data_IF_595712050408
#
_entry.id   IF_595712050408
#
_cell.length_a   1.000
_cell.length_b   1.000
_cell.length_c   1.000
_cell.angle_alpha   90.00
_cell.angle_beta   90.00
_cell.angle_gamma   90.00
#
_symmetry.space_group_name_H-M   'P 1'
#
loop_
_entity.id
_entity.type
_entity.pdbx_description
1 polymer ?
#
# COMPACT_ATOMS: atom_id res chain seq x y z
N UNK A 1 -21.88 -24.52 5.13
CA UNK A 1 -23.26 -24.39 5.65
C UNK A 1 -23.70 -24.49 6.62
N UNK A 2 -23.97 -23.38 7.05
CA UNK A 2 -24.18 -23.51 8.97
C UNK A 2 -25.77 -24.61 9.10
N UNK A 3 -25.40 -25.00 9.85
CA UNK A 3 -27.01 -25.89 10.68
C UNK A 3 -27.50 -25.30 11.36
N UNK A 4 -29.04 -24.76 11.61
CA UNK A 4 -29.45 -24.33 12.73
C UNK A 4 -29.40 -25.02 14.01
N UNK A 5 -28.78 -24.50 15.54
CA UNK A 5 -29.21 -25.04 16.49
C UNK A 5 -27.65 -25.11 16.78
N UNK A 6 -26.55 -25.28 15.93
CA UNK A 6 -25.15 -25.35 15.65
C UNK A 6 -24.16 -23.87 15.75
N UNK A 7 -24.83 -23.11 16.02
CA UNK A 7 -23.82 -21.87 16.08
C UNK A 7 -23.03 -21.91 17.38
N UNK A 8 -23.04 -22.33 18.05
CA UNK A 8 -21.92 -22.30 19.35
C UNK A 8 -20.95 -22.99 19.55
N UNK A 9 -19.44 -22.87 19.51
CA UNK A 9 -18.45 -23.44 19.54
C UNK A 9 -18.71 -24.88 20.62
N UNK A 10 -18.10 -26.15 19.96
CA UNK A 10 -18.19 -27.49 20.46
C UNK A 10 -19.40 -27.67 19.94
N UNK A 11 -20.26 -27.34 18.97
CA UNK A 11 -21.17 -28.08 18.75
C UNK A 11 -21.24 -29.07 17.28
N UNK A 12 -19.94 -29.40 17.04
CA UNK A 12 -19.60 -30.46 15.84
C UNK A 12 -18.20 -28.70 15.31
N UNK A 13 -18.13 -28.22 15.69
CA UNK A 13 -16.89 -26.93 14.56
C UNK A 13 -16.03 -26.46 15.95
N UNK A 14 -15.13 -25.94 15.56
CA UNK A 14 -13.79 -25.30 16.55
C UNK A 14 -14.32 -23.37 16.40
N UNK A 15 -15.17 -22.70 15.79
CA UNK A 15 -15.34 -21.25 15.68
C UNK A 15 -16.41 -21.13 16.23
N UNK A 16 -15.63 -19.84 16.92
CA UNK A 16 -16.60 -19.20 18.43
C UNK A 16 -18.01 -18.85 17.70
N UNK A 17 -18.37 -18.95 16.57
CA UNK A 17 -19.44 -18.66 15.50
C UNK A 17 -20.05 -19.19 13.94
N UNK A 18 -20.82 -20.25 13.88
CA UNK A 18 -20.34 -20.74 12.97
C UNK A 18 -21.03 -20.23 11.75
N UNK A 19 -22.36 -19.55 12.09
CA UNK A 19 -22.92 -18.98 10.59
C UNK A 19 -22.02 -17.44 10.22
N UNK A 20 -21.08 -16.87 11.26
CA UNK A 20 -20.32 -16.18 10.70
C UNK A 20 -19.41 -16.17 10.38
N UNK A 21 -18.67 -17.57 10.81
CA UNK A 21 -17.58 -17.78 10.09
C UNK A 21 -18.04 -18.23 8.77
N UNK A 22 -18.79 -18.76 8.49
CA UNK A 22 -19.10 -19.19 6.90
C UNK A 22 -19.87 -18.28 6.12
N UNK A 23 -20.27 -17.23 6.50
CA UNK A 23 -20.34 -15.83 6.16
C UNK A 23 -18.90 -15.30 5.91
N UNK A 24 -17.84 -15.03 6.53
CA UNK A 24 -16.40 -14.74 6.46
C UNK A 24 -15.98 -15.63 5.15
N UNK A 25 -16.32 -16.54 5.33
CA UNK A 25 -15.97 -17.53 4.52
C UNK A 25 -16.06 -16.94 2.40
N UNK A 26 -17.36 -16.71 2.44
CA UNK A 26 -18.50 -15.74 1.78
C UNK A 26 -18.02 -14.38 1.44
N UNK A 27 -17.50 -13.54 1.93
CA UNK A 27 -17.01 -12.59 1.83
C UNK A 27 -15.45 -12.91 1.18
N UNK A 28 -14.64 -13.58 2.01
CA UNK A 28 -13.55 -13.28 1.45
C UNK A 28 -13.41 -13.59 0.14
N UNK A 29 -14.01 -14.85 -0.77
CA UNK A 29 -14.15 -15.54 -1.75
C UNK A 29 -14.71 -14.20 -3.07
N UNK A 30 -15.80 -13.42 -2.68
CA UNK A 30 -17.03 -13.12 -3.72
C UNK A 30 -16.51 -11.78 -3.31
N UNK A 31 -16.46 -11.16 -1.72
CA UNK A 31 -16.38 -9.25 -1.74
C UNK A 31 -14.71 -9.01 -2.07
N UNK A 32 -14.04 -10.08 -1.68
CA UNK A 32 -12.81 -9.56 -1.84
C UNK A 32 -12.01 -10.22 -2.60
N UNK A 33 -12.30 -10.50 -3.58
CA UNK A 33 -12.19 -11.56 -4.64
C UNK A 33 -10.44 -13.21 -4.12
N UNK A 34 -10.95 -13.35 -2.99
CA UNK A 34 -10.19 -14.38 -2.35
C UNK A 34 -8.55 -13.58 -1.78
N UNK A 35 -8.70 -12.45 -0.63
CA UNK A 35 -7.85 -12.18 -0.06
C UNK A 35 -7.02 -12.31 0.38
N UNK A 36 -7.63 -13.82 1.63
CA UNK A 36 -6.41 -14.47 2.43
C UNK A 36 -5.07 -15.22 1.31
N UNK A 37 -5.69 -15.08 0.24
CA UNK A 37 -4.32 -15.88 -0.60
C UNK A 37 -3.55 -14.87 -1.15
N UNK A 38 -3.54 -13.60 -1.00
CA UNK A 38 -3.07 -12.52 -1.27
C UNK A 38 -1.18 -11.98 -1.03
N UNK A 39 -0.66 -11.54 -1.18
CA UNK A 39 0.66 -11.76 -0.27
C UNK A 39 0.48 -10.96 0.58
N UNK A 40 -0.69 -9.52 0.56
CA UNK A 40 -0.99 -8.79 1.98
C UNK A 40 -1.54 -9.50 3.31
N UNK A 41 -2.11 -10.24 2.96
CA UNK A 41 -2.27 -11.40 3.96
C UNK A 41 -1.57 -12.30 4.44
N UNK A 42 -0.42 -12.61 3.90
CA UNK A 42 0.99 -13.48 4.13
C UNK A 42 1.53 -13.21 5.68
N UNK A 43 1.98 -11.71 5.56
CA UNK A 43 2.65 -10.78 6.93
C UNK A 43 1.66 -11.24 8.06
N UNK A 44 0.44 -10.74 8.03
CA UNK A 44 -0.07 -11.17 10.08
C UNK A 44 -0.33 -12.31 9.78
N UNK A 45 -0.88 -13.09 8.21
CA UNK A 45 -0.91 -14.56 9.19
C UNK A 45 0.69 -15.29 9.44
N UNK A 46 1.37 -15.24 8.97
CA UNK A 46 2.98 -15.60 9.54
C UNK A 46 3.13 -15.24 10.40
N UNK A 47 2.99 -13.59 11.08
CA UNK A 47 3.81 -13.65 12.39
C UNK A 47 2.62 -13.95 13.59
N UNK A 48 1.31 -14.17 13.30
CA UNK A 48 0.17 -13.89 14.41
C UNK A 48 -1.01 -15.41 14.28
N UNK A 49 -0.66 -16.41 13.05
CA UNK A 49 -1.19 -17.43 13.20
C UNK A 49 -1.35 -18.57 14.45
N UNK A 50 -0.32 -18.63 14.71
CA UNK A 50 0.49 -19.83 15.63
C UNK A 50 0.07 -19.13 16.63
N UNK A 51 0.30 -18.16 17.14
CA UNK A 51 0.38 -16.97 18.74
C UNK A 51 -0.99 -17.24 19.28
N UNK A 52 -1.94 -17.41 17.85
CA UNK A 52 -3.71 -16.73 18.08
C UNK A 52 -4.38 -17.84 18.22
N UNK A 53 -3.69 -18.71 17.04
CA UNK A 53 -4.63 -19.93 16.64
C UNK A 53 -3.58 -21.55 16.50
N UNK A 54 -2.98 -22.12 17.60
CA UNK A 54 -1.60 -22.60 17.50
C UNK A 54 -2.17 -24.30 16.86
N UNK A 55 -3.26 -24.19 16.35
CA UNK A 55 -4.26 -25.36 15.51
C UNK A 55 -3.90 -25.64 14.38
N UNK A 56 -3.83 -26.74 14.03
CA UNK A 56 -3.18 -26.81 12.45
C UNK A 56 -4.55 -26.41 11.62
N UNK A 57 -5.62 -26.91 12.42
CA UNK A 57 -6.93 -26.26 11.33
C UNK A 57 -6.77 -25.24 10.29
N UNK A 58 -6.27 -23.84 11.35
CA UNK A 58 -5.98 -22.59 11.07
C UNK A 58 -4.18 -22.51 10.18
N UNK A 59 -3.55 -23.69 9.72
CA UNK A 59 -2.63 -23.63 9.20
C UNK A 59 -2.86 -23.07 7.40
N UNK A 60 -4.23 -23.39 6.95
CA UNK A 60 -5.34 -22.92 6.14
C UNK A 60 -5.49 -21.44 6.32
N UNK A 61 -5.02 -20.47 5.57
CA UNK A 61 -4.83 -19.14 5.21
C UNK A 61 -6.38 -18.47 5.21
N UNK A 62 -7.36 -19.63 4.27
CA UNK A 62 -9.10 -19.10 4.75
C UNK A 62 -9.59 -19.26 5.89
N UNK A 63 -9.16 -20.62 6.26
CA UNK A 63 -10.36 -20.51 7.64
C UNK A 63 -9.16 -19.96 9.04
N UNK A 64 -8.20 -19.67 8.62
CA UNK A 64 -7.78 -17.90 9.84
C UNK A 64 -8.56 -17.01 9.61
N UNK A 65 -8.53 -16.65 8.36
CA UNK A 65 -9.00 -15.10 7.65
C UNK A 65 -10.39 -15.65 8.51
N UNK A 66 -11.36 -16.65 7.82
CA UNK A 66 -12.87 -16.98 8.08
C UNK A 66 -13.06 -16.27 9.83
N UNK A 67 -11.94 -16.87 10.63
CA UNK A 67 -12.41 -17.21 12.10
C UNK A 67 -11.73 -15.76 13.02
N UNK A 68 -10.75 -15.12 12.47
CA UNK A 68 -10.36 -13.71 12.45
C UNK A 68 -11.40 -12.89 11.98
N UNK A 69 -11.91 -13.16 11.05
CA UNK A 69 -13.23 -12.10 10.50
C UNK A 69 -14.05 -12.38 11.49
N UNK A 70 -14.62 -13.54 12.00
CA UNK A 70 -15.50 -13.82 13.50
C UNK A 70 -15.35 -13.45 14.26
N UNK A 71 -13.78 -13.10 15.02
CA UNK A 71 -13.58 -12.73 16.16
C UNK A 71 -13.98 -11.25 16.18
N UNK A 72 -14.04 -10.21 14.69
CA UNK A 72 -13.81 -9.24 14.54
C UNK A 72 -15.35 -8.80 14.70
N UNK A 73 -16.33 -9.61 14.03
CA UNK A 73 -18.01 -9.35 14.64
C UNK A 73 -18.72 -9.22 15.66
N UNK A 74 -18.11 -10.90 16.27
CA UNK A 74 -19.10 -11.50 16.94
C UNK A 74 -19.46 -10.62 18.50
N UNK A 75 -18.53 -9.89 18.42
CA UNK A 75 -18.33 -9.31 20.32
C UNK A 75 -17.33 -8.74 19.97
N UNK A 76 -17.95 -7.27 21.19
CA UNK A 76 -16.52 -6.28 21.42
C UNK A 76 -15.48 -7.09 22.15
N UNK A 77 -15.80 -8.32 22.98
CA UNK A 77 -14.65 -8.64 23.61
C UNK A 77 -14.14 -9.41 23.17
N UNK A 78 -14.80 -10.46 21.72
CA UNK A 78 -13.80 -11.37 20.74
C UNK A 78 -13.03 -10.34 19.72
N UNK A 79 -13.77 -8.80 19.51
CA UNK A 79 -12.94 -7.77 18.78
C UNK A 79 -11.85 -7.61 19.33
N UNK A 80 -11.71 -6.83 20.89
CA UNK A 80 -10.73 -6.69 21.35
C UNK A 80 -9.60 -7.87 21.69
N UNK A 81 -10.00 -8.93 21.61
CA UNK A 81 -9.27 -10.02 21.73
C UNK A 81 -8.27 -10.70 20.86
N UNK A 82 -9.40 -10.50 19.69
CA UNK A 82 -8.21 -10.31 18.20
C UNK A 82 -7.21 -9.47 18.17
N UNK A 83 -7.98 -7.58 18.84
CA UNK A 83 -6.80 -6.76 18.79
C UNK A 83 -5.21 -6.94 19.24
N UNK A 84 -5.32 -7.52 20.93
CA UNK A 84 -4.49 -8.43 21.27
C UNK A 84 -3.86 -9.33 21.12
N UNK A 85 -4.40 -10.31 20.96
CA UNK A 85 -3.64 -11.50 20.47
C UNK A 85 -3.35 -11.65 18.68
N UNK A 86 -3.30 -11.05 17.79
CA UNK A 86 -3.32 -10.81 16.41
C UNK A 86 -3.41 -9.10 16.12
N UNK A 87 -3.06 -8.37 16.60
CA UNK A 87 -2.89 -6.94 16.36
C UNK A 87 -2.79 -6.64 14.69
N UNK A 88 -2.04 -7.67 13.81
CA UNK A 88 -1.78 -7.32 12.58
C UNK A 88 -3.24 -7.30 11.91
N UNK A 89 -2.97 -8.99 11.78
CA UNK A 89 -4.50 -9.33 11.28
C UNK A 89 -5.98 -8.47 11.58
N UNK A 90 -6.03 -7.99 13.32
CA UNK A 90 -6.93 -7.14 13.38
C UNK A 90 -7.04 -5.68 12.37
N UNK A 91 -5.65 -4.75 12.24
CA UNK A 91 -5.53 -3.65 11.70
C UNK A 91 -5.58 -4.57 9.86
N UNK A 92 -5.36 -5.66 9.53
CA UNK A 92 -5.82 -5.84 8.12
C UNK A 92 -7.25 -5.70 8.18
N UNK A 93 -7.95 -6.79 8.69
CA UNK A 93 -9.60 -6.56 8.58
C UNK A 93 -10.11 -5.27 8.75
N UNK A 94 -9.87 -4.48 9.90
CA UNK A 94 -10.20 -3.13 10.17
C UNK A 94 -10.21 -2.45 8.60
N UNK A 95 -9.02 -2.58 8.57
CA UNK A 95 -8.77 -1.63 6.88
C UNK A 95 -9.91 -2.30 5.73
N UNK A 96 -10.03 -3.68 5.54
CA UNK A 96 -10.98 -3.97 4.82
C UNK A 96 -12.04 -3.71 4.61
N UNK A 97 -12.75 -3.40 6.22
CA UNK A 97 -13.79 -2.69 6.03
C UNK A 97 -14.24 -1.46 6.12
N UNK A 98 -13.05 -1.15 6.14
CA UNK A 98 -13.12 0.65 5.93
C UNK A 98 -13.06 0.91 4.32
N UNK A 99 -12.77 0.31 3.50
CA UNK A 99 -12.57 0.20 2.27
C UNK A 99 -14.05 0.05 1.85
N UNK A 100 -14.72 -0.69 2.38
CA UNK A 100 -16.11 -1.26 1.87
C UNK A 100 -17.23 -0.20 2.03
N UNK A 101 -16.90 0.69 3.67
CA UNK A 101 -17.64 1.56 4.23
C UNK A 101 -17.89 2.87 3.96
N UNK A 102 -16.78 2.81 3.15
CA UNK A 102 -16.79 4.72 2.34
C UNK A 102 -16.53 5.43 3.48
N UNK A 103 -16.12 5.21 4.66
CA UNK A 103 -16.62 5.81 6.24
C UNK A 103 -15.67 7.36 6.03
N UNK A 104 -16.69 8.18 5.72
CA UNK A 104 -15.88 10.02 5.68
C UNK A 104 -15.05 10.62 6.39
N UNK A 105 -15.29 9.91 7.49
CA UNK A 105 -14.62 9.98 8.97
C UNK A 105 -13.49 9.58 10.44
N UNK A 106 -12.78 8.80 9.48
CA UNK A 106 -11.27 8.82 9.91
C UNK A 106 -10.43 9.39 9.02
N UNK A 107 -9.62 10.34 9.86
CA UNK A 107 -9.05 11.51 9.33
C UNK A 107 -7.73 11.05 8.64
N UNK A 108 -7.19 9.95 8.75
CA UNK A 108 -6.25 9.90 8.12
C UNK A 108 -6.94 9.31 6.44
N UNK A 109 -5.88 9.48 5.96
CA UNK A 109 -5.92 9.11 4.23
C UNK A 109 -6.26 7.51 4.16
N UNK A 110 -6.72 6.81 3.08
CA UNK A 110 -6.90 5.58 2.89
C UNK A 110 -5.88 5.19 2.11
N UNK A 111 -4.66 4.77 2.31
CA UNK A 111 -3.29 4.96 1.18
C UNK A 111 -3.33 3.80 0.27
N UNK A 112 -3.38 3.45 -0.69
CA UNK A 112 -3.73 2.33 -1.92
C UNK A 112 -1.93 1.90 -1.53
N UNK A 113 -1.80 0.36 -1.02
CA UNK A 113 -0.66 0.26 -0.82
C UNK A 113 -0.36 -0.67 -1.99
N UNK A 114 0.88 -0.40 -2.21
CA UNK A 114 1.98 -1.29 -3.15
C UNK A 114 3.23 -2.13 -2.85
N UNK A 115 3.14 -3.43 -2.65
CA UNK A 115 3.74 -4.23 -2.15
C UNK A 115 4.76 -4.53 -2.99
N UNK A 116 5.79 -4.52 -2.15
CA UNK A 116 7.23 -4.78 -2.90
C UNK A 116 8.63 -3.94 -2.47
N UNK A 117 9.48 -4.23 -2.84
CA UNK A 117 10.76 -3.54 -2.10
C UNK A 117 11.38 -2.95 -4.10
N UNK A 118 11.38 -3.13 -5.09
CA UNK A 118 11.74 -2.36 -5.89
C UNK A 118 10.79 -1.75 -7.05
N UNK A 119 11.29 0.00 -6.59
CA UNK A 119 9.62 0.77 -7.56
C UNK A 119 10.57 1.73 -8.31
N UNK A 120 9.71 1.88 -9.25
CA UNK A 120 10.68 2.68 -10.55
C UNK A 120 9.50 3.95 -10.80
N UNK A 121 10.41 5.21 -10.77
CA UNK A 121 9.31 6.41 -11.02
C UNK A 121 10.04 6.69 -12.12
N UNK A 122 9.03 6.88 -13.49
CA UNK A 122 9.56 7.75 -14.89
C UNK A 122 8.82 9.24 -15.04
N UNK A 123 9.45 10.34 -14.93
CA UNK A 123 9.24 11.55 -15.37
C UNK A 123 9.78 11.95 -16.85
N UNK A 124 8.72 12.47 -17.48
CA UNK A 124 8.66 12.74 -19.03
C UNK A 124 8.19 14.16 -19.36
N UNK A 125 8.87 14.49 -20.09
CA UNK A 125 9.07 16.05 -20.58
C UNK A 125 8.34 16.20 -21.83
N UNK A 126 8.81 17.13 -22.58
CA UNK A 126 7.93 17.85 -23.87
C UNK A 126 8.70 16.39 -24.90
N UNK A 127 8.21 16.53 -25.84
CA UNK A 127 8.36 14.85 -26.76
C UNK A 127 8.56 13.66 -25.94
N UNK A 128 7.73 13.33 -24.64
CA UNK A 128 7.82 12.49 -23.89
C UNK A 128 9.39 12.07 -23.77
N UNK A 129 10.16 12.64 -23.34
CA UNK A 129 11.42 12.89 -23.47
C UNK A 129 11.68 12.58 -21.77
N UNK A 130 12.39 11.18 -20.99
CA UNK A 130 12.35 10.82 -20.03
C UNK A 130 13.58 12.36 -19.55
N UNK A 131 13.23 12.64 -18.63
CA UNK A 131 14.31 13.76 -17.99
C UNK A 131 14.61 13.77 -16.91
N UNK A 132 14.17 12.46 -15.85
CA UNK A 132 14.19 12.12 -14.69
C UNK A 132 13.79 10.51 -14.35
N UNK A 133 14.37 9.82 -13.57
CA UNK A 133 14.26 8.96 -13.46
C UNK A 133 14.21 8.53 -11.94
N UNK A 134 13.50 7.89 -11.35
CA UNK A 134 13.55 7.85 -9.76
C UNK A 134 13.53 6.07 -9.38
N UNK A 135 14.47 5.05 -9.05
CA UNK A 135 14.84 4.02 -8.94
C UNK A 135 14.75 3.84 -7.27
N UNK A 136 13.65 3.06 -6.14
CA UNK A 136 14.05 2.98 -5.16
C UNK A 136 13.95 1.58 -4.62
N UNK A 137 15.15 0.80 -3.66
CA UNK A 137 15.57 -0.05 -3.28
C UNK A 137 15.01 -0.45 -1.64
N UNK A 138 14.11 -0.22 -1.53
CA UNK A 138 13.51 -1.12 0.06
C UNK A 138 14.19 -1.62 0.98
N UNK A 139 15.34 -2.70 0.12
CA UNK A 139 16.48 -3.67 0.90
C UNK A 139 17.49 -3.01 1.21
N UNK A 140 17.78 -2.01 0.35
CA UNK A 140 19.18 -1.57 0.36
C UNK A 140 18.80 -0.05 1.32
N UNK A 141 17.64 0.36 1.79
CA UNK A 141 17.41 1.62 2.06
C UNK A 141 17.67 3.05 1.30
N UNK A 142 17.74 2.61 0.13
CA UNK A 142 18.11 3.53 -1.17
C UNK A 142 17.24 3.90 -2.19
N UNK A 143 17.20 5.49 -2.37
CA UNK A 143 16.70 5.59 -3.67
C UNK A 143 18.05 6.50 -4.39
N UNK A 144 17.78 5.85 -5.74
CA UNK A 144 18.83 6.32 -6.81
C UNK A 144 17.39 7.71 -7.98
N UNK A 145 18.42 8.73 -7.54
CA UNK A 145 17.33 9.84 -8.83
C UNK A 145 18.59 9.96 -9.75
N UNK A 146 18.45 10.14 -11.19
CA UNK A 146 18.66 10.43 -12.23
C UNK A 146 18.07 11.43 -12.85
N UNK A 147 18.87 12.30 -13.13
CA UNK A 147 18.32 13.49 -14.56
C UNK A 147 19.20 13.55 -15.57
N UNK A 148 18.75 14.05 -16.53
CA UNK A 148 18.92 14.03 -17.99
C UNK A 148 19.20 15.63 -17.82
N UNK A 149 20.14 15.91 -19.00
CA UNK A 149 20.90 16.86 -19.27
C UNK A 149 19.95 17.64 -20.42
N UNK A 150 19.55 18.91 -20.35
CA UNK A 150 18.32 19.26 -21.16
C UNK A 150 17.19 20.14 -20.81
N UNK A 151 16.23 20.70 -21.78
CA UNK A 151 15.14 21.54 -21.32
C UNK A 151 13.95 20.47 -20.95
N UNK A 152 13.40 20.22 -19.51
CA UNK A 152 12.13 19.60 -19.52
C UNK A 152 11.27 19.86 -20.60
N UNK A 153 10.67 21.06 -20.17
CA UNK A 153 9.26 21.29 -21.42
C UNK A 153 9.54 22.97 -21.22
N UNK A 154 10.26 23.38 -22.27
CA UNK A 154 9.58 25.12 -22.97
C UNK A 154 8.82 25.52 -22.47
N UNK A 155 7.83 25.39 -22.49
CA UNK A 155 6.18 25.88 -21.97
C UNK A 155 5.81 26.65 -20.80
N UNK A 156 6.74 25.82 -19.90
CA UNK A 156 6.54 26.00 -18.18
C UNK A 156 7.38 26.95 -17.60
N UNK A 157 6.68 28.19 -17.58
CA UNK A 157 8.04 29.21 -16.77
C UNK A 157 8.61 28.67 -15.01
N UNK A 158 7.15 27.64 -14.75
CA UNK A 158 7.44 27.48 -13.61
C UNK A 158 7.92 26.13 -12.71
N UNK A 159 7.89 25.74 -11.62
CA UNK A 159 8.44 24.26 -11.08
C UNK A 159 7.47 23.37 -11.65
N UNK A 160 8.07 22.47 -12.89
CA UNK A 160 7.27 21.66 -14.00
C UNK A 160 7.30 19.98 -13.50
N UNK A 161 8.29 19.86 -12.10
CA UNK A 161 8.20 18.78 -11.48
C UNK A 161 9.38 19.10 -10.20
N UNK A 162 8.61 17.90 -9.28
CA UNK A 162 9.58 17.97 -8.04
C UNK A 162 9.77 16.73 -7.70
N UNK A 163 10.87 16.35 -6.46
CA UNK A 163 11.24 15.68 -6.17
C UNK A 163 11.68 15.52 -4.53
N UNK A 164 11.28 14.74 -3.92
CA UNK A 164 11.21 15.61 -1.80
C UNK A 164 11.15 14.04 -1.12
N UNK A 165 12.17 14.39 -0.43
CA UNK A 165 12.51 13.07 0.85
C UNK A 165 11.78 13.91 2.06
N UNK A 166 11.05 13.33 2.67
CA UNK A 166 11.54 13.43 4.27
C UNK A 166 11.73 12.06 4.96
N UNK A 167 12.25 12.44 6.06
CA UNK A 167 12.29 11.24 6.88
C UNK A 167 11.32 11.70 8.24
N UNK A 168 11.01 10.00 8.63
CA UNK A 168 10.03 9.63 9.60
C UNK A 168 9.51 10.86 10.77
N UNK A 169 10.51 11.83 11.26
CA UNK A 169 10.23 12.98 11.91
C UNK A 169 9.73 14.23 10.90
N UNK A 170 9.37 14.19 9.80
CA UNK A 170 8.59 15.27 9.01
C UNK A 170 10.18 15.96 8.25
N UNK A 171 11.35 15.96 8.54
CA UNK A 171 12.26 16.75 7.98
C UNK A 171 12.78 16.33 6.84
N UNK A 172 12.75 17.31 5.97
CA UNK A 172 13.13 17.14 4.01
C UNK A 172 14.78 16.90 4.24
N UNK A 173 15.31 15.42 3.95
CA UNK A 173 16.29 15.02 3.38
C UNK A 173 16.69 15.51 1.92
N UNK A 174 15.62 15.35 1.37
CA UNK A 174 16.25 15.44 -0.22
C UNK A 174 15.01 16.45 -0.90
N UNK A 175 15.60 17.22 -1.94
CA UNK A 175 14.31 17.96 -2.56
C UNK A 175 15.19 18.99 -3.37
N UNK A 176 14.25 18.59 -4.46
CA UNK A 176 14.55 18.64 -5.98
C UNK A 176 13.72 19.30 -6.87
N UNK A 177 13.63 20.47 -7.04
CA UNK A 177 12.60 21.22 -7.74
C UNK A 177 12.91 21.87 -9.19
N UNK A 178 12.07 21.41 -10.47
CA UNK A 178 12.92 20.82 -11.60
C UNK A 178 12.24 22.27 -12.75
N UNK A 179 12.23 23.34 -12.86
CA UNK A 179 11.97 24.33 -13.60
C UNK A 179 11.79 24.13 -14.80
N UNK A 180 10.43 24.26 -15.77
CA UNK A 180 10.12 23.44 -17.21
C UNK A 180 11.19 23.49 -18.15
N UNK A 181 11.39 25.24 -18.33
CA UNK A 181 12.11 25.80 -19.29
C UNK A 181 13.58 26.43 -19.06
N UNK A 182 13.90 25.79 -17.89
CA UNK A 182 15.70 26.07 -17.39
C UNK A 182 16.45 24.54 -17.71
N UNK A 183 17.26 24.85 -18.73
CA UNK A 183 18.40 23.78 -18.77
C UNK A 183 18.51 22.76 -17.35
N UNK A 184 18.20 21.66 -17.86
CA UNK A 184 19.26 20.82 -16.40
C UNK A 184 20.43 20.11 -17.13
N UNK A 185 21.67 19.79 -15.86
CA UNK A 185 22.17 19.28 -16.02
C UNK A 185 22.10 17.64 -15.94
N UNK A 186 22.93 16.58 -16.50
CA UNK A 186 22.80 15.61 -15.95
C UNK A 186 23.46 15.16 -14.64
N UNK A 187 23.12 14.30 -13.71
CA UNK A 187 22.99 14.59 -12.44
C UNK A 187 22.65 13.13 -11.99
N UNK A 188 23.44 12.18 -11.04
CA UNK A 188 23.21 11.35 -10.49
C UNK A 188 23.31 11.24 -8.52
N UNK A 189 21.93 11.05 -7.95
CA UNK A 189 22.29 11.25 -6.61
C UNK A 189 21.43 10.26 -5.59
N UNK A 190 22.31 9.50 -5.22
CA UNK A 190 21.82 8.38 -3.79
C UNK A 190 21.32 9.41 -2.72
N UNK A 191 20.03 8.73 -2.14
CA UNK A 191 19.21 9.30 -0.81
C UNK A 191 18.80 7.94 -0.03
N UNK A 192 19.55 8.18 1.65
CA UNK A 192 18.81 7.03 2.25
C UNK A 192 17.64 7.33 2.27
N UNK A 193 16.80 6.00 1.88
CA UNK A 193 15.11 6.10 2.41
C UNK A 193 14.63 5.21 3.08
N UNK A 194 14.41 5.18 4.47
CA UNK A 194 13.80 4.14 5.16
C UNK A 194 12.67 3.65 5.25
N UNK A 195 12.07 2.26 6.34
CA UNK A 195 10.87 2.37 6.44
C UNK A 195 10.49 3.98 7.43
N UNK A 196 8.91 4.08 7.40
CA UNK A 196 8.53 5.41 7.90
C UNK A 196 8.97 6.75 7.31
N UNK A 197 10.26 6.71 5.96
CA UNK A 197 10.39 7.82 5.19
C UNK A 197 8.99 8.24 4.28
N UNK A 198 8.66 9.53 3.44
CA UNK A 198 8.33 9.72 2.81
C UNK A 198 8.37 10.80 1.56
N UNK A 199 7.85 9.86 0.17
CA UNK A 199 8.98 10.31 -1.07
C UNK A 199 7.01 10.80 -1.74
N UNK A 200 7.61 12.05 -2.06
CA UNK A 200 6.66 13.17 -2.58
C UNK A 200 7.20 13.62 -3.80
N UNK A 201 6.37 13.27 -4.93
CA UNK A 201 6.55 13.86 -6.87
C UNK A 201 5.60 14.36 -6.67
N UNK A 202 5.88 16.16 -7.79
CA UNK A 202 4.52 16.05 -8.29
C UNK A 202 4.96 16.98 -9.80
N UNK A 203 4.31 17.28 -11.09
CA UNK A 203 4.34 16.85 -11.91
C UNK A 203 3.09 17.35 -12.77
N UNK A 204 3.23 18.68 -12.98
CA UNK A 204 2.19 19.27 -14.04
C UNK A 204 1.52 18.72 -14.69
N UNK A 205 2.03 17.84 -15.99
CA UNK A 205 1.47 16.82 -16.75
C UNK A 205 1.01 15.88 -16.49
N UNK A 206 0.90 15.35 -14.85
CA UNK A 206 0.61 13.74 -14.66
C UNK A 206 -0.59 14.00 -14.65
N UNK A 207 -1.50 14.88 -14.39
CA UNK A 207 -3.08 14.16 -14.60
C UNK A 207 -3.76 14.25 -15.76
N UNK A 208 -3.65 15.16 -16.84
CA UNK A 208 -4.19 15.62 -17.94
C UNK A 208 -5.06 14.44 -18.23
N UNK A 209 -6.16 15.02 -18.83
CA UNK A 209 -6.86 12.96 -19.39
C UNK A 209 -6.36 12.66 -21.26
N UNK A 210 -5.55 13.64 -21.59
CA UNK A 210 -4.60 13.49 -22.35
C UNK A 210 -3.61 12.73 -22.39
N UNK A 211 -2.87 13.43 -21.46
CA UNK A 211 -1.17 13.06 -20.78
C UNK A 211 -1.14 12.80 -20.07
N UNK A 212 -1.85 11.42 -19.63
CA UNK A 212 -1.71 10.38 -18.34
C UNK A 212 0.04 9.58 -18.27
N UNK A 213 0.39 9.64 -19.46
CA UNK A 213 1.67 9.13 -19.41
C UNK A 213 3.09 9.55 -18.74
N UNK A 214 3.15 10.97 -18.85
CA UNK A 214 4.02 11.37 -18.28
C UNK A 214 4.71 11.30 -17.15
N UNK A 215 3.94 10.56 -15.95
CA UNK A 215 4.77 10.39 -14.64
C UNK A 215 4.01 9.57 -13.94
N UNK A 216 4.81 8.19 -14.68
CA UNK A 216 4.32 6.85 -14.05
C UNK A 216 5.40 6.10 -12.81
N UNK A 217 4.35 5.37 -12.02
CA UNK A 217 5.61 4.45 -11.15
C UNK A 217 5.35 2.90 -11.46
N UNK A 218 6.45 2.36 -11.66
CA UNK A 218 6.34 0.93 -11.57
C UNK A 218 6.97 0.19 -10.79
N UNK A 219 6.14 -1.09 -9.85
CA UNK A 219 6.75 -1.78 -9.39
C UNK A 219 7.63 -2.75 -10.28
N UNK A 220 8.67 -3.40 -9.81
CA UNK A 220 9.87 -3.97 -10.67
C UNK A 220 9.48 -5.33 -10.08
N UNK A 221 9.17 -5.57 -9.28
CA UNK A 221 8.74 -7.52 -8.76
C UNK A 221 7.58 -7.98 -9.67
N UNK A 222 6.19 -7.28 -10.38
CA UNK A 222 5.29 -7.34 -10.72
C UNK A 222 4.76 -7.02 -11.56
N UNK A 223 5.32 -5.97 -12.33
CA UNK A 223 5.47 -5.09 -13.40
C UNK A 223 4.51 -4.06 -13.30
N UNK A 224 3.22 -4.15 -12.67
CA UNK A 224 2.19 -2.92 -12.42
C UNK A 224 2.47 -1.77 -12.70
N UNK A 225 2.44 -1.00 -13.30
CA UNK A 225 2.39 0.25 -13.87
C UNK A 225 1.38 0.97 -13.45
N UNK A 226 1.36 2.52 -12.63
CA UNK A 226 -0.01 3.47 -11.92
C UNK A 226 0.74 4.71 -12.55
N UNK A 227 0.08 5.67 -12.20
CA UNK A 227 0.46 6.87 -12.64
C UNK A 227 0.20 7.38 -11.63
N UNK A 228 1.32 8.41 -11.12
CA UNK A 228 1.09 9.38 -10.10
C UNK A 228 -0.15 10.74 -9.66
N UNK A 229 -0.29 11.30 -11.28
CA UNK A 229 -1.15 12.17 -11.35
C UNK A 229 -0.47 13.69 -10.92
N UNK A 230 -0.92 14.40 -10.80
CA UNK A 230 -0.23 15.77 -10.52
C UNK A 230 0.74 15.99 -9.20
N UNK A 231 0.54 15.48 -8.25
CA UNK A 231 0.95 14.99 -7.38
C UNK A 231 0.92 13.64 -6.47
N UNK A 232 1.87 13.26 -6.10
CA UNK A 232 1.48 11.65 -4.85
C UNK A 232 2.84 11.75 -3.76
N UNK A 233 2.13 11.18 -3.12
CA UNK A 233 3.38 11.10 -1.90
C UNK A 233 3.10 9.98 -1.32
N UNK A 234 4.12 8.88 -1.36
CA UNK A 234 3.94 7.50 -0.67
C UNK A 234 4.71 7.43 0.82
N UNK A 235 4.09 6.92 1.52
CA UNK A 235 4.85 6.39 2.96
C UNK A 235 5.71 4.96 2.94
N UNK A 236 7.11 4.87 2.95
CA UNK A 236 7.33 3.25 3.05
C UNK A 236 7.45 3.17 4.09
N UNK A 237 5.85 1.57 3.73
CA UNK A 237 5.73 0.75 4.80
C UNK A 237 7.29 -0.42 5.31
N UNK A 238 6.66 -1.30 5.90
CA UNK A 238 7.73 -2.57 6.33
C UNK A 238 7.06 -3.91 4.85
N UNK A 239 6.08 -3.69 4.23
CA UNK A 239 5.68 -3.96 3.12
C UNK A 239 6.00 -3.69 1.79
N UNK A 240 5.83 -2.33 1.19
CA UNK A 240 6.22 -2.00 0.21
C UNK A 240 6.51 -0.18 0.49
N UNK A 241 5.20 0.59 -0.21
CA UNK A 241 4.69 2.02 -0.55
C UNK A 241 3.15 2.23 0.07
N UNK A 242 2.53 2.89 0.82
CA UNK A 242 1.77 3.32 1.08
C UNK A 242 1.70 4.65 0.40
N UNK A 243 0.35 4.70 -0.47
CA UNK A 243 0.24 6.48 -1.17
C UNK A 243 -0.78 7.08 -0.27
N UNK A 244 -0.51 8.12 0.36
CA UNK A 244 -0.49 9.22 0.99
C UNK A 244 -1.73 10.00 0.86
N UNK A 245 -1.99 10.01 -0.43
CA UNK A 245 -2.35 11.96 -1.18
C UNK A 245 -3.31 10.89 -2.50
#
# INVERSE_FOLDING_TARGET
MARIGFSERGKGHGSINLELHEIAHAIDRVVFLNISHTDWFDVPFSQERQKFFPDKYYENKEEYFAECFTYYYFSESSKQELKDKAPLTYSYIDLLIKNVQGDSNSTEPINELLDGNQFSWSLKGYSDREFAKVDYNKKAEEMKIKLEAGIPHSYFNSTYASIKVQNSSGIVVYNKEIVGNRQQNSEIQTVPVKVGDYIKFTHIEGEAVKEKTRATLTNLENSKQEYIGKKRTYQVTSTGLSKID
#
